data_IF_341628328528
#
_entry.id   IF_341628328528
#
_cell.length_a   1.000
_cell.length_b   1.000
_cell.length_c   1.000
_cell.angle_alpha   90.00
_cell.angle_beta   90.00
_cell.angle_gamma   90.00
#
_symmetry.space_group_name_H-M   'P 1'
#
loop_
_entity.id
_entity.type
_entity.pdbx_description
1 polymer ?
#
# COMPACT_ATOMS: atom_id res chain seq x y z
N UNK A 1 37.18 1.96 18.23
CA UNK A 1 35.58 2.59 17.63
C UNK A 1 34.70 1.24 17.23
N UNK A 2 34.06 1.62 18.18
CA UNK A 2 32.86 0.13 18.13
C UNK A 2 32.12 0.70 16.88
N UNK A 3 31.75 -0.70 16.27
CA UNK A 3 30.30 -0.12 15.10
C UNK A 3 29.36 -0.91 16.12
N UNK A 4 28.27 0.54 15.77
CA UNK A 4 26.84 0.47 15.98
C UNK A 4 26.42 -0.67 14.72
N UNK A 5 25.84 -1.51 15.05
CA UNK A 5 25.02 -2.92 13.91
C UNK A 5 23.60 -2.22 14.23
N UNK A 6 22.93 -2.09 12.89
CA UNK A 6 21.51 -1.81 12.93
C UNK A 6 20.61 -3.26 12.23
N UNK A 7 19.56 -4.08 12.82
CA UNK A 7 18.96 -4.87 12.38
C UNK A 7 17.75 -4.88 12.09
N UNK A 8 17.11 -5.59 11.21
CA UNK A 8 15.70 -5.53 10.97
C UNK A 8 15.02 -6.58 11.28
N UNK A 9 13.50 -6.44 11.65
CA UNK A 9 12.84 -7.96 12.05
C UNK A 9 11.48 -8.01 11.35
N UNK A 10 11.54 -8.58 9.85
CA UNK A 10 10.47 -8.13 9.30
C UNK A 10 9.96 -9.45 9.42
N UNK A 11 8.26 -9.31 8.42
CA UNK A 11 7.17 -10.22 8.52
C UNK A 11 7.02 -9.98 7.49
N UNK A 12 7.21 -11.39 6.01
CA UNK A 12 6.90 -11.68 5.06
C UNK A 12 5.56 -12.31 4.60
N UNK A 13 4.71 -11.44 4.09
CA UNK A 13 3.27 -11.95 3.64
C UNK A 13 2.90 -12.50 2.47
N UNK A 14 2.59 -13.69 1.79
CA UNK A 14 2.94 -13.96 0.25
C UNK A 14 1.12 -14.25 -0.18
N UNK A 15 0.13 -14.25 0.40
CA UNK A 15 -1.01 -13.79 0.28
C UNK A 15 -1.47 -12.53 0.05
N UNK A 16 -1.34 -12.37 -0.62
CA UNK A 16 -1.56 -10.88 -1.27
C UNK A 16 -2.46 -10.17 -2.61
N UNK A 17 -3.74 -11.01 -2.59
CA UNK A 17 -4.66 -11.00 -3.93
C UNK A 17 -4.75 -9.30 -3.90
N UNK A 18 -4.92 -8.99 -5.45
CA UNK A 18 -5.45 -7.68 -6.00
C UNK A 18 -7.11 -7.59 -5.45
N UNK A 19 -7.20 -6.30 -5.03
CA UNK A 19 -8.39 -6.13 -4.49
C UNK A 19 -9.52 -5.17 -5.00
N UNK A 20 -8.37 -4.30 -6.01
CA UNK A 20 -9.50 -3.14 -6.88
C UNK A 20 -8.21 -2.53 -7.69
N UNK A 21 -8.33 -2.34 -8.53
CA UNK A 21 -7.47 -0.92 -9.31
C UNK A 21 -8.49 0.08 -10.28
N UNK A 22 -7.64 0.93 -10.39
CA UNK A 22 -8.78 1.85 -11.31
C UNK A 22 -8.09 1.78 -12.80
N UNK A 23 -9.16 1.93 -13.30
CA UNK A 23 -8.84 1.92 -15.30
C UNK A 23 -7.61 2.01 -15.85
N UNK A 24 -7.29 1.81 -16.89
CA UNK A 24 -5.73 1.74 -17.29
C UNK A 24 -5.83 3.18 -17.78
N UNK A 25 -6.82 3.86 -18.61
CA UNK A 25 -6.66 5.00 -18.91
C UNK A 25 -6.68 6.08 -17.64
N UNK A 26 -6.86 6.08 -16.45
CA UNK A 26 -7.26 6.87 -15.38
C UNK A 26 -5.92 6.48 -14.57
N UNK A 27 -5.57 5.62 -14.31
CA UNK A 27 -4.26 5.22 -13.89
C UNK A 27 -3.36 5.69 -14.17
N UNK A 28 -3.01 5.98 -15.88
CA UNK A 28 -1.82 6.38 -16.58
C UNK A 28 -2.33 7.00 -17.21
N UNK A 29 -2.78 8.42 -16.87
CA UNK A 29 -3.70 9.68 -17.70
C UNK A 29 -2.33 10.39 -17.77
N UNK A 30 -2.36 10.53 -19.02
CA UNK A 30 -0.77 11.62 -19.63
C UNK A 30 0.45 10.93 -19.80
N UNK A 31 0.43 9.59 -19.18
CA UNK A 31 1.49 8.94 -19.87
C UNK A 31 2.86 9.30 -19.67
N UNK A 32 3.67 8.99 -20.59
CA UNK A 32 5.14 9.48 -20.34
C UNK A 32 5.31 11.19 -20.57
N UNK A 33 4.11 11.21 -21.34
CA UNK A 33 4.73 12.94 -21.53
C UNK A 33 4.31 13.87 -20.14
N UNK A 34 3.46 13.28 -19.57
CA UNK A 34 2.92 14.06 -17.94
C UNK A 34 3.95 13.76 -16.90
N UNK A 35 4.64 12.18 -17.21
CA UNK A 35 5.74 11.85 -16.31
C UNK A 35 6.59 12.60 -15.71
N UNK A 36 6.91 12.88 -14.47
CA UNK A 36 7.82 13.59 -13.86
C UNK A 36 7.28 15.40 -14.25
N UNK A 37 6.02 15.37 -14.03
CA UNK A 37 5.81 16.85 -14.79
C UNK A 37 4.65 17.82 -13.40
N UNK A 38 4.25 18.46 -13.47
CA UNK A 38 3.29 19.03 -12.28
C UNK A 38 2.64 20.49 -13.51
N UNK A 39 1.77 20.36 -13.47
CA UNK A 39 0.16 20.07 -12.81
C UNK A 39 0.62 18.60 -13.59
N UNK A 40 -0.38 17.62 -13.03
CA UNK A 40 -0.99 16.22 -12.94
C UNK A 40 -1.98 15.63 -12.13
N UNK A 41 -2.63 15.13 -13.25
CA UNK A 41 -4.25 14.56 -13.03
C UNK A 41 -4.70 12.71 -13.49
N UNK A 42 -3.47 12.45 -12.96
CA UNK A 42 -3.22 11.13 -13.04
C UNK A 42 -4.32 10.28 -11.66
N UNK A 43 -5.07 9.60 -11.72
CA UNK A 43 -5.38 8.78 -10.19
C UNK A 43 -4.97 7.30 -10.26
N UNK A 44 -3.38 7.40 -9.65
CA UNK A 44 -2.55 6.10 -9.91
C UNK A 44 -2.77 5.69 -8.59
N UNK A 45 -3.41 4.29 -8.21
CA UNK A 45 -3.73 4.12 -6.99
C UNK A 45 -4.01 2.49 -7.13
N UNK A 46 -3.50 1.48 -6.61
CA UNK A 46 -4.19 0.14 -6.25
C UNK A 46 -4.32 -0.10 -5.08
N UNK A 47 -5.49 -1.43 -5.09
CA UNK A 47 -5.70 -1.68 -3.70
C UNK A 47 -5.24 -3.48 -3.52
N UNK A 48 -4.68 -3.59 -2.34
CA UNK A 48 -4.60 -5.05 -2.24
C UNK A 48 -5.27 -5.46 -0.62
N UNK A 49 -5.01 -6.94 -0.82
CA UNK A 49 -5.58 -6.75 0.41
C UNK A 49 -4.83 -8.17 1.02
N UNK A 50 -3.67 -7.77 2.19
CA UNK A 50 -2.92 -9.14 2.76
C UNK A 50 -3.89 -9.86 3.62
N UNK A 51 -3.78 -11.71 3.18
CA UNK A 51 -4.48 -12.87 3.90
C UNK A 51 -3.12 -13.40 4.69
N UNK A 52 -3.91 -13.92 5.75
CA UNK A 52 -2.90 -14.51 6.78
C UNK A 52 -3.63 -15.56 7.20
N UNK A 53 -2.64 -16.92 7.71
CA UNK A 53 -3.24 -17.50 8.99
C UNK A 53 -4.39 -17.35 10.00
N UNK A 54 -4.81 -18.73 10.31
CA UNK A 54 -5.66 -18.25 11.66
C UNK A 54 -5.14 -17.98 12.62
N UNK A 55 -3.77 -17.90 13.09
CA UNK A 55 -2.84 -17.08 13.99
C UNK A 55 -2.25 -15.50 13.44
N UNK A 56 -3.39 -15.16 12.70
CA UNK A 56 -3.17 -13.68 12.19
C UNK A 56 -0.99 -13.43 11.88
N UNK A 57 -0.20 -14.92 11.79
CA UNK A 57 0.42 -15.14 10.68
C UNK A 57 1.03 -15.29 9.85
N UNK A 58 1.91 -14.89 9.07
CA UNK A 58 2.30 -15.01 7.24
C UNK A 58 2.19 -16.28 7.15
N UNK A 59 1.37 -16.88 6.28
CA UNK A 59 1.12 -18.40 5.65
C UNK A 59 0.93 -18.01 3.71
N UNK A 60 1.39 -18.96 3.24
CA UNK A 60 1.11 -19.09 1.57
C UNK A 60 -0.83 -19.09 1.64
N UNK A 61 -0.47 -19.01 0.32
CA UNK A 61 -1.92 -19.15 -0.49
C UNK A 61 -2.78 -20.70 0.42
N UNK A 62 -4.15 -19.70 0.79
CA UNK A 62 -5.06 -21.01 1.54
C UNK A 62 -6.71 -20.69 1.00
N UNK A 63 -6.85 -21.52 0.95
CA UNK A 63 -8.46 -21.07 0.45
C UNK A 63 -9.08 -21.07 2.33
N UNK A 64 -8.74 -21.52 2.74
CA UNK A 64 -8.96 -21.47 4.51
C UNK A 64 -7.83 -19.74 5.39
N UNK A 65 -7.14 -19.29 4.37
CA UNK A 65 -6.92 -18.11 5.05
C UNK A 65 -7.94 -17.05 5.17
N UNK A 66 -7.46 -16.26 5.72
CA UNK A 66 -8.54 -14.76 6.55
C UNK A 66 -7.42 -13.48 6.27
N UNK A 67 -8.40 -12.23 6.34
CA UNK A 67 -7.86 -11.61 5.73
C UNK A 67 -7.15 -10.57 7.34
N UNK A 68 -5.91 -10.23 7.18
CA UNK A 68 -4.52 -10.22 8.15
C UNK A 68 -5.47 -8.86 9.49
N UNK A 69 -5.44 -9.18 10.44
CA UNK A 69 -5.80 -7.61 11.56
C UNK A 69 -4.41 -7.06 11.95
N UNK A 70 -4.16 -6.04 11.11
CA UNK A 70 -2.82 -5.64 11.63
C UNK A 70 -2.96 -4.57 12.88
N UNK A 71 -2.08 -4.47 13.90
CA UNK A 71 -2.26 -3.48 14.74
C UNK A 71 -2.39 -2.32 14.87
N UNK A 72 -1.87 -2.25 13.74
CA UNK A 72 -2.81 -0.58 13.37
C UNK A 72 -2.57 -0.06 11.83
N UNK A 73 -3.87 0.81 11.39
CA UNK A 73 -4.01 0.99 10.25
C UNK A 73 -4.37 2.63 10.11
N UNK A 74 -3.95 2.87 8.99
CA UNK A 74 -3.75 4.51 9.20
C UNK A 74 -5.25 5.01 8.45
N UNK A 75 -5.92 5.91 9.29
CA UNK A 75 -7.15 6.30 9.03
C UNK A 75 -7.42 6.87 7.81
N UNK A 76 -8.26 7.19 7.26
CA UNK A 76 -8.53 7.99 6.02
C UNK A 76 -9.11 9.18 6.48
N UNK A 77 -8.51 10.74 6.25
CA UNK A 77 -9.14 11.74 6.24
C UNK A 77 -9.63 11.93 5.23
N UNK A 78 -11.45 12.54 5.90
CA UNK A 78 -12.11 13.07 4.35
C UNK A 78 -11.96 14.79 4.03
N UNK A 79 -11.21 15.22 4.99
CA UNK A 79 -11.44 16.64 4.94
C UNK A 79 -9.53 16.67 4.13
N UNK A 80 -9.88 17.37 3.00
CA UNK A 80 -9.13 17.74 1.91
C UNK A 80 -8.29 18.72 2.35
N UNK A 81 -7.39 18.96 1.43
CA UNK A 81 -5.47 19.40 2.29
C UNK A 81 -5.78 21.06 1.03
N UNK A 82 -5.01 21.72 2.14
CA UNK A 82 -4.93 23.03 1.77
C UNK A 82 -3.39 23.65 1.81
N UNK A 83 -2.74 23.99 0.92
CA UNK A 83 -1.20 24.61 0.86
C UNK A 83 -0.64 25.04 1.57
N UNK A 84 -1.00 25.28 3.09
CA UNK A 84 -0.84 25.64 4.06
C UNK A 84 -0.41 24.76 5.18
N UNK A 85 -1.16 23.34 4.97
CA UNK A 85 -1.77 22.17 5.85
C UNK A 85 -0.16 21.50 5.43
N UNK A 86 0.74 21.16 6.75
CA UNK A 86 1.73 20.54 6.92
C UNK A 86 1.58 19.24 6.93
N UNK A 87 1.84 18.38 6.43
CA UNK A 87 0.85 16.72 6.76
C UNK A 87 1.94 16.52 7.86
#
# INVERSE_FOLDING_TARGET
>A
MQAINISFCLSEFTDIPLSGNTSGKSREFGGDADNWMWPRHTCDFSMFRVYCNNDNKPAAYSVNNRPFIPKHHLPVSLKGVKETTIP
#
